data_IF_396122452779
#
_entry.id   IF_396122452779
#
_cell.length_a   1.000
_cell.length_b   1.000
_cell.length_c   1.000
_cell.angle_alpha   90.00
_cell.angle_beta   90.00
_cell.angle_gamma   90.00
#
_symmetry.space_group_name_H-M   'P 1'
#
loop_
_entity.id
_entity.type
_entity.pdbx_description
1 polymer ?
#
# COMPACT_ATOMS: atom_id res chain seq x y z
N UNK A 1 51.47 -3.67 -23.32
CA UNK A 1 51.70 -4.61 -22.22
C UNK A 1 50.48 -4.36 -21.34
N UNK A 2 48.91 -5.01 -21.91
CA UNK A 2 47.93 -4.35 -21.61
C UNK A 2 46.63 -5.82 -21.69
N UNK A 3 46.64 -6.82 -20.45
CA UNK A 3 45.64 -6.24 -19.42
C UNK A 3 44.54 -7.35 -19.69
N UNK A 4 43.96 -8.01 -19.38
CA UNK A 4 43.43 -9.62 -18.67
C UNK A 4 42.23 -8.57 -18.16
N UNK A 5 41.06 -9.62 -19.21
CA UNK A 5 39.89 -8.87 -18.41
C UNK A 5 38.92 -10.54 -18.41
N UNK A 6 38.99 -11.72 -17.88
CA UNK A 6 38.23 -12.20 -17.93
C UNK A 6 36.74 -11.29 -17.50
N UNK A 7 35.74 -12.03 -17.76
CA UNK A 7 33.80 -11.88 -17.41
C UNK A 7 33.25 -12.35 -17.85
N UNK A 8 32.32 -13.53 -16.92
CA UNK A 8 31.42 -14.39 -17.47
C UNK A 8 30.13 -13.92 -17.89
N UNK A 9 29.67 -13.81 -18.89
CA UNK A 9 27.97 -13.66 -19.27
C UNK A 9 27.26 -14.72 -18.55
N UNK A 10 26.19 -14.02 -17.72
CA UNK A 10 25.32 -14.12 -17.26
C UNK A 10 24.11 -15.63 -17.84
N UNK A 11 24.16 -16.18 -17.05
CA UNK A 11 22.66 -16.94 -16.63
C UNK A 11 21.44 -15.97 -17.10
N UNK A 12 20.61 -16.71 -17.55
CA UNK A 12 19.46 -16.42 -17.10
C UNK A 12 18.31 -16.74 -18.43
N UNK A 13 17.61 -18.35 -18.45
CA UNK A 13 16.16 -18.57 -19.39
C UNK A 13 15.48 -19.21 -18.41
N UNK A 14 14.53 -18.40 -18.07
CA UNK A 14 13.01 -18.67 -18.41
C UNK A 14 12.45 -19.90 -17.45
N UNK A 15 11.53 -20.04 -16.64
CA UNK A 15 10.60 -20.54 -17.30
C UNK A 15 8.95 -20.45 -15.56
N UNK A 16 8.20 -19.65 -16.14
CA UNK A 16 6.56 -19.82 -15.89
C UNK A 16 6.18 -20.42 -14.66
N UNK A 17 5.67 -19.22 -13.59
CA UNK A 17 4.67 -19.87 -12.95
C UNK A 17 3.33 -18.55 -13.23
N UNK A 18 2.31 -18.77 -13.75
CA UNK A 18 0.80 -17.95 -13.87
C UNK A 18 0.22 -18.13 -12.89
N UNK A 19 -0.05 -16.65 -12.15
CA UNK A 19 -0.83 -16.31 -11.25
C UNK A 19 -1.48 -15.25 -11.47
N UNK A 20 -2.80 -14.92 -11.75
CA UNK A 20 -3.47 -13.75 -12.13
C UNK A 20 -4.04 -13.18 -10.44
N UNK A 21 -2.72 -13.02 -9.74
CA UNK A 21 -3.13 -11.76 -8.43
C UNK A 21 -3.63 -10.81 -9.39
N UNK A 22 -4.67 -9.55 -8.94
CA UNK A 22 -4.70 -8.49 -9.55
C UNK A 22 -3.77 -7.67 -8.63
N UNK A 23 -2.22 -7.57 -9.01
CA UNK A 23 -1.54 -6.95 -8.42
C UNK A 23 -2.02 -5.55 -9.47
N UNK A 24 -2.48 -4.90 -8.25
CA UNK A 24 -3.01 -3.50 -8.46
C UNK A 24 -1.44 -2.72 -7.70
N UNK A 25 0.21 -3.07 -8.32
CA UNK A 25 0.69 -2.31 -8.45
C UNK A 25 0.17 -0.73 -9.08
N UNK A 26 -0.60 0.03 -8.42
CA UNK A 26 -0.81 1.55 -8.89
C UNK A 26 0.78 2.18 -8.11
N UNK A 27 1.69 2.08 -8.99
CA UNK A 27 2.75 3.49 -9.12
C UNK A 27 2.66 3.82 -7.71
N UNK A 28 4.19 3.73 -6.88
CA UNK A 28 4.69 5.18 -6.09
C UNK A 28 4.69 6.10 -6.97
N UNK A 29 3.71 6.98 -6.49
CA UNK A 29 3.72 8.44 -6.43
C UNK A 29 3.99 9.06 -5.38
N UNK A 30 4.83 9.13 -5.06
CA UNK A 30 5.61 9.93 -3.66
C UNK A 30 4.97 11.15 -3.71
N UNK A 31 4.96 11.72 -2.51
CA UNK A 31 4.00 13.19 -2.01
C UNK A 31 3.00 13.93 -2.06
N UNK A 32 2.02 12.76 -1.62
CA UNK A 32 0.81 13.56 -1.03
C UNK A 32 0.88 12.92 0.56
N UNK A 33 0.91 13.36 1.62
CA UNK A 33 1.59 12.98 2.98
C UNK A 33 0.33 12.27 3.77
N UNK A 34 -0.73 11.86 3.19
CA UNK A 34 -1.76 10.66 3.53
C UNK A 34 -2.30 10.04 2.33
N UNK A 35 -3.11 8.84 2.93
CA UNK A 35 -3.99 7.88 1.82
C UNK A 35 -5.65 8.55 1.78
N UNK A 36 -6.11 8.04 0.89
CA UNK A 36 -7.64 8.35 0.81
C UNK A 36 -8.42 7.27 1.48
N UNK A 37 -9.53 7.53 1.34
CA UNK A 37 -10.54 6.17 2.23
C UNK A 37 -10.28 5.02 1.18
N UNK A 38 -9.94 5.20 0.09
CA UNK A 38 -10.17 4.25 -0.76
C UNK A 38 -8.50 3.35 -0.60
N UNK A 39 -7.51 3.83 -0.66
CA UNK A 39 -6.02 3.29 -0.20
C UNK A 39 -6.24 2.67 0.87
N UNK A 40 -6.42 3.90 2.22
CA UNK A 40 -6.57 2.74 3.37
C UNK A 40 -7.35 1.70 3.87
N UNK A 41 -8.59 1.02 3.10
CA UNK A 41 -9.38 0.41 2.69
C UNK A 41 -8.65 -0.62 1.99
N UNK A 42 -8.36 -0.18 1.35
CA UNK A 42 -7.07 -1.58 0.65
C UNK A 42 -5.89 -2.08 1.32
N UNK A 43 -5.41 -1.32 1.92
CA UNK A 43 -4.28 -1.52 3.06
C UNK A 43 -4.60 -2.24 4.44
N UNK A 44 -6.09 -2.20 4.52
CA UNK A 44 -6.47 -2.54 5.76
C UNK A 44 -7.53 -3.82 5.38
N UNK A 45 -7.54 -4.10 4.33
CA UNK A 45 -8.39 -4.97 3.72
C UNK A 45 -10.19 -4.58 3.97
N UNK A 46 -10.65 -3.79 4.15
CA UNK A 46 -12.06 -3.48 4.32
C UNK A 46 -12.67 -2.86 3.20
N UNK A 47 -13.57 -2.41 3.53
CA UNK A 47 -14.39 -1.90 2.38
C UNK A 47 -13.94 0.22 2.51
N UNK A 48 -13.71 0.72 1.64
CA UNK A 48 -13.88 2.00 1.63
C UNK A 48 -15.44 2.57 2.16
N UNK A 49 -16.10 2.17 1.94
CA UNK A 49 -17.57 2.66 2.56
C UNK A 49 -18.07 2.62 4.37
N UNK A 50 -16.66 1.27 4.74
CA UNK A 50 -16.44 1.52 6.33
C UNK A 50 -15.51 2.69 6.75
N UNK A 51 -14.63 3.18 6.15
CA UNK A 51 -13.96 4.12 6.58
C UNK A 51 -14.26 5.58 5.96
N UNK A 52 -15.56 5.72 4.99
CA UNK A 52 -16.27 7.19 4.95
C UNK A 52 -17.27 6.72 5.98
N UNK A 53 -18.11 6.21 6.48
CA UNK A 53 -18.81 5.92 7.65
C UNK A 53 -18.15 6.16 9.04
N UNK A 54 -17.23 5.55 9.19
CA UNK A 54 -16.40 5.81 10.11
C UNK A 54 -16.20 7.36 10.37
N UNK A 55 -15.64 8.31 9.41
CA UNK A 55 -14.89 9.93 9.07
C UNK A 55 -16.14 10.31 9.09
N UNK A 56 -17.30 10.58 7.86
CA UNK A 56 -18.15 11.42 8.34
C UNK A 56 -19.59 10.99 8.92
N UNK A 57 -19.83 9.91 9.14
CA UNK A 57 -21.53 9.67 10.23
C UNK A 57 -20.59 9.52 11.66
N UNK A 58 -19.12 9.25 12.26
CA UNK A 58 -18.65 9.06 12.97
C UNK A 58 -19.20 7.61 13.36
N UNK A 59 -19.52 6.74 12.34
CA UNK A 59 -19.89 5.34 12.98
C UNK A 59 -18.89 3.92 13.22
N UNK A 60 -19.02 3.70 14.61
CA UNK A 60 -17.83 2.54 15.27
C UNK A 60 -17.69 2.03 14.57
N UNK A 61 -16.61 1.60 13.66
CA UNK A 61 -16.19 0.02 13.06
C UNK A 61 -16.15 -0.78 14.05
N UNK A 62 -15.83 -2.17 13.57
CA UNK A 62 -15.63 -3.49 14.11
C UNK A 62 -14.26 -3.68 15.01
N UNK A 63 -14.03 -4.05 15.99
CA UNK A 63 -12.87 -3.16 17.44
C UNK A 63 -11.44 -3.79 16.28
N UNK A 64 -11.64 -5.12 15.66
CA UNK A 64 -10.14 -4.82 14.80
C UNK A 64 -9.73 -3.69 14.16
N UNK A 65 -10.74 -3.32 12.85
CA UNK A 65 -10.53 -1.77 12.82
C UNK A 65 -10.89 -1.29 13.31
N UNK A 66 -10.94 -1.09 14.24
CA UNK A 66 -11.18 0.48 15.16
C UNK A 66 -9.41 0.14 15.91
N UNK A 67 -8.96 -0.73 15.89
CA UNK A 67 -7.58 -1.05 16.42
C UNK A 67 -6.25 -0.41 15.99
N UNK A 68 -6.62 -0.73 14.44
CA UNK A 68 -5.65 -0.59 13.33
C UNK A 68 -5.62 1.27 12.93
N UNK A 69 -7.37 1.24 12.62
CA UNK A 69 -7.52 3.11 12.95
C UNK A 69 -6.80 3.96 13.90
N UNK A 70 -6.47 2.98 15.33
CA UNK A 70 -5.66 4.27 16.60
C UNK A 70 -4.38 4.99 15.64
N UNK A 71 -3.99 3.97 14.83
CA UNK A 71 -2.43 4.22 14.02
C UNK A 71 -2.51 5.58 12.99
N UNK A 72 -3.89 5.64 12.72
CA UNK A 72 -4.14 6.88 11.69
C UNK A 72 -4.87 8.05 12.24
N UNK A 73 -4.70 8.95 11.48
CA UNK A 73 -5.45 10.80 11.83
C UNK A 73 -5.88 11.13 10.40
N UNK A 74 -6.84 11.35 11.00
CA UNK A 74 -7.51 12.13 9.07
C UNK A 74 -7.08 13.67 9.42
N UNK A 75 -6.16 14.16 8.09
CA UNK A 75 -5.99 15.16 7.85
C UNK A 75 -6.64 15.69 6.82
N UNK A 76 -7.81 16.62 7.27
CA UNK A 76 -9.06 17.31 6.00
C UNK A 76 -9.81 15.93 5.33
N UNK A 77 -8.91 15.68 4.03
CA UNK A 77 -9.66 14.15 3.39
C UNK A 77 -8.81 13.16 3.15
N UNK A 78 -7.78 12.96 3.69
CA UNK A 78 -7.16 11.78 3.86
C UNK A 78 -6.50 11.42 5.35
N UNK A 79 -5.70 10.22 5.32
CA UNK A 79 -5.75 9.66 6.52
C UNK A 79 -4.32 9.45 6.60
N UNK A 80 -3.70 10.09 7.26
CA UNK A 80 -2.24 10.05 7.81
C UNK A 80 -1.49 8.84 8.93
N UNK A 81 -0.65 8.16 9.09
CA UNK A 81 0.07 8.06 9.92
C UNK A 81 0.15 8.68 10.90
N UNK A 82 -0.07 8.18 11.99
CA UNK A 82 0.32 8.99 13.17
C UNK A 82 2.10 8.57 13.67
N UNK A 83 2.91 9.01 13.07
CA UNK A 83 4.70 8.95 12.83
C UNK A 83 4.67 9.07 14.86
N UNK A 84 5.23 7.93 15.02
CA UNK A 84 5.56 8.03 16.31
C UNK A 84 6.75 8.72 16.74
#
# INVERSE_FOLDING_TARGET
MEQLIESEAKSEVNKTKDEPTPETSTEESKEESGLTDQELAELLGVSNLVLREYRVKGKKPPAGLLEQLQEWEVRGDRWSEKSR
#
